data_IF_473133601295
#
_entry.id   IF_473133601295
#
_cell.length_a   1.000
_cell.length_b   1.000
_cell.length_c   1.000
_cell.angle_alpha   90.00
_cell.angle_beta   90.00
_cell.angle_gamma   90.00
#
_symmetry.space_group_name_H-M   'P 1'
#
loop_
_entity.id
_entity.type
_entity.pdbx_description
1 polymer ?
#
# COMPACT_ATOMS: atom_id res chain seq x y z
N UNK A 1 3.51 25.33 -0.89
CA UNK A 1 2.81 23.54 -0.55
C UNK A 1 2.31 23.58 0.79
N UNK A 2 1.49 22.84 1.50
CA UNK A 2 1.44 22.65 3.02
C UNK A 2 2.70 22.04 3.27
N UNK A 3 3.07 22.42 4.70
CA UNK A 3 4.02 21.83 5.65
C UNK A 3 3.70 20.22 5.39
N UNK A 4 2.53 19.42 5.67
CA UNK A 4 1.73 18.36 5.91
C UNK A 4 2.18 17.52 4.85
N UNK A 5 2.17 18.21 3.01
CA UNK A 5 2.12 18.01 2.02
C UNK A 5 3.88 17.09 2.09
N UNK A 6 4.38 18.05 2.40
CA UNK A 6 6.07 17.98 1.95
C UNK A 6 6.38 17.12 2.82
N UNK A 7 6.12 16.97 4.26
CA UNK A 7 6.29 15.70 5.32
C UNK A 7 6.33 14.47 4.55
N UNK A 8 5.09 14.24 4.13
CA UNK A 8 4.51 13.05 3.89
C UNK A 8 5.75 12.65 2.29
N UNK A 9 5.56 13.39 1.59
CA UNK A 9 6.53 12.96 0.36
C UNK A 9 7.97 12.56 0.71
N UNK A 10 8.57 13.60 1.93
CA UNK A 10 9.79 12.97 2.50
C UNK A 10 10.10 11.27 3.20
N UNK A 11 8.86 11.23 3.79
CA UNK A 11 8.69 9.88 4.39
C UNK A 11 8.73 8.89 3.25
N UNK A 12 7.71 9.26 2.10
CA UNK A 12 7.44 8.19 1.05
C UNK A 12 9.02 7.55 0.08
N UNK A 13 9.85 8.88 0.19
CA UNK A 13 10.73 8.85 -0.55
C UNK A 13 11.66 7.93 0.46
N UNK A 14 12.33 8.53 1.88
CA UNK A 14 13.06 7.34 2.41
C UNK A 14 12.62 6.29 3.06
N UNK A 15 10.89 5.56 2.90
CA UNK A 15 10.88 4.72 3.24
C UNK A 15 10.70 3.81 2.05
N UNK A 16 10.79 4.39 0.50
CA UNK A 16 11.35 3.65 -0.66
C UNK A 16 12.13 3.15 -0.84
N UNK A 17 12.96 4.05 -0.59
CA UNK A 17 15.02 3.84 -0.55
C UNK A 17 15.26 2.79 -0.01
N UNK A 18 14.79 2.79 1.89
CA UNK A 18 15.06 1.71 2.48
C UNK A 18 14.44 0.62 2.30
N UNK A 19 13.52 0.16 1.63
CA UNK A 19 13.09 -0.92 0.89
C UNK A 19 13.66 -1.53 -0.49
N UNK A 20 13.81 -0.60 -1.42
CA UNK A 20 14.98 -0.64 -2.33
C UNK A 20 16.12 -1.57 -1.49
N UNK A 21 16.95 -1.00 -0.82
CA UNK A 21 17.97 -1.82 0.10
C UNK A 21 18.10 -2.41 0.51
N UNK A 22 17.14 -2.66 1.33
CA UNK A 22 16.88 -3.73 1.51
C UNK A 22 16.54 -5.63 0.81
N UNK A 23 15.54 -5.13 -0.93
CA UNK A 23 15.62 -5.94 -1.41
C UNK A 23 17.26 -6.56 -2.32
N UNK A 24 17.88 -5.30 -2.45
CA UNK A 24 19.55 -5.57 -2.94
C UNK A 24 19.99 -6.60 -2.16
N UNK A 25 19.72 -6.09 -0.86
CA UNK A 25 20.44 -7.26 0.35
C UNK A 25 20.35 -8.56 0.21
N UNK A 26 18.99 -8.99 -0.20
CA UNK A 26 18.50 -10.42 -0.29
C UNK A 26 18.68 -10.95 -1.66
N UNK A 27 18.73 -10.25 -2.81
CA UNK A 27 19.17 -10.56 -4.02
C UNK A 27 20.83 -10.69 -4.20
N UNK A 28 21.38 -9.95 -3.11
CA UNK A 28 23.17 -9.92 -3.15
C UNK A 28 23.46 -11.38 -2.21
N UNK A 29 22.84 -11.68 -0.86
CA UNK A 29 22.43 -12.97 0.07
C UNK A 29 22.65 -13.83 -1.14
N UNK A 30 21.77 -14.02 -1.96
CA UNK A 30 21.08 -15.08 -2.65
C UNK A 30 21.70 -15.39 -3.74
N UNK A 31 22.98 -14.24 -4.66
CA UNK A 31 23.51 -14.74 -5.33
C UNK A 31 24.82 -15.64 -5.04
N UNK A 32 25.11 -14.90 -3.41
CA UNK A 32 26.32 -15.35 -2.77
C UNK A 32 26.21 -17.32 -2.48
N UNK A 33 24.91 -17.53 -2.32
CA UNK A 33 24.70 -18.27 -1.82
C UNK A 33 24.30 -19.86 -2.55
N UNK A 34 23.73 -19.40 -3.68
CA UNK A 34 22.77 -20.33 -4.86
C UNK A 34 23.76 -20.29 -6.33
N UNK A 35 24.68 -18.97 -6.51
CA UNK A 35 25.49 -19.16 -7.66
C UNK A 35 24.61 -18.33 -8.64
N UNK A 36 23.04 -18.05 -8.46
CA UNK A 36 22.20 -17.62 -9.44
C UNK A 36 22.74 -16.24 -9.81
N UNK A 37 22.39 -15.64 -10.99
CA UNK A 37 22.95 -14.29 -11.77
C UNK A 37 21.82 -13.38 -11.26
N UNK A 38 22.24 -11.89 -10.39
CA UNK A 38 22.09 -11.17 -9.82
C UNK A 38 20.95 -10.25 -10.60
N UNK A 39 21.04 -10.22 -11.98
CA UNK A 39 19.76 -9.85 -13.01
C UNK A 39 18.33 -10.28 -12.84
N UNK A 40 18.83 -11.66 -12.89
CA UNK A 40 17.59 -12.46 -12.78
C UNK A 40 17.10 -12.64 -11.40
N UNK A 41 17.23 -12.81 -9.83
CA UNK A 41 17.14 -12.80 -9.03
C UNK A 41 16.46 -11.85 -8.71
N UNK A 42 17.47 -10.37 -9.08
CA UNK A 42 16.57 -8.88 -8.86
C UNK A 42 15.00 -9.18 -9.05
N UNK A 43 15.22 -9.40 -10.97
CA UNK A 43 13.93 -9.49 -11.65
C UNK A 43 12.99 -10.02 -11.22
N UNK A 44 12.97 -11.03 -10.67
CA UNK A 44 11.83 -12.03 -9.96
C UNK A 44 11.26 -11.28 -8.57
N UNK A 45 11.89 -10.76 -7.85
CA UNK A 45 11.91 -10.35 -6.29
C UNK A 45 11.24 -9.03 -7.17
N UNK A 46 11.30 -8.17 -7.78
CA UNK A 46 10.98 -7.08 -8.01
C UNK A 46 9.95 -6.86 -8.02
N UNK A 47 9.03 -7.83 -9.40
CA UNK A 47 8.00 -8.91 -9.93
C UNK A 47 6.81 -9.26 -8.70
N UNK A 48 7.61 -9.72 -7.97
CA UNK A 48 6.70 -10.12 -6.94
C UNK A 48 6.50 -9.19 -5.87
N UNK A 49 7.41 -7.99 -5.86
CA UNK A 49 7.08 -6.84 -4.67
C UNK A 49 6.05 -6.01 -5.04
N UNK A 50 6.01 -5.64 -7.05
CA UNK A 50 5.25 -5.03 -7.52
C UNK A 50 3.69 -5.75 -7.49
N UNK A 51 3.88 -6.96 -7.79
CA UNK A 51 2.33 -7.48 -7.51
C UNK A 51 1.47 -7.08 -6.31
N UNK A 52 2.60 -7.72 -5.00
CA UNK A 52 1.84 -7.53 -3.48
C UNK A 52 1.76 -5.84 -3.69
N UNK A 53 2.45 -4.87 -3.96
CA UNK A 53 2.15 -3.23 -3.75
C UNK A 53 1.47 -3.01 -4.60
N UNK A 54 0.45 -4.07 -5.67
CA UNK A 54 -0.68 -3.34 -6.32
C UNK A 54 -1.34 -3.88 -5.53
N UNK A 55 -1.54 -5.35 -4.85
CA UNK A 55 -2.97 -6.11 -4.20
C UNK A 55 -2.98 -4.79 -2.99
N UNK A 56 -1.95 -4.35 -2.52
CA UNK A 56 -2.04 -3.81 -1.16
C UNK A 56 -2.67 -2.46 -1.04
N UNK A 57 -2.50 -1.47 -2.61
CA UNK A 57 -3.18 -0.59 -3.15
C UNK A 57 -4.25 -0.46 -3.44
N UNK A 58 -4.98 -1.67 -3.34
CA UNK A 58 -6.51 -1.91 -3.72
C UNK A 58 -6.80 -1.75 -2.26
N UNK A 59 -7.31 -0.67 -1.56
CA UNK A 59 -7.97 0.19 -0.84
C UNK A 59 -9.44 0.08 -1.24
N UNK A 60 -10.25 -0.96 -0.55
CA UNK A 60 -11.46 -0.39 -0.20
C UNK A 60 -12.57 -1.19 0.64
N UNK A 61 -13.86 0.02 1.39
CA UNK A 61 -14.26 -0.14 2.58
C UNK A 61 -15.10 -1.34 2.23
N UNK A 62 -15.02 -3.03 3.04
CA UNK A 62 -15.56 -3.82 2.65
C UNK A 62 -17.42 -3.62 3.19
N UNK A 63 -17.24 -3.20 4.61
CA UNK A 63 -18.22 -3.12 5.45
C UNK A 63 -19.30 -2.19 5.13
N UNK A 64 -19.00 -1.58 4.25
CA UNK A 64 -20.09 -0.28 4.25
C UNK A 64 -21.10 -0.81 2.92
N UNK A 65 -20.77 -1.86 2.66
CA UNK A 65 -21.46 -2.55 1.08
C UNK A 65 -22.55 -3.52 1.43
N UNK A 66 -22.06 -4.60 2.60
CA UNK A 66 -22.67 -5.71 2.89
C UNK A 66 -24.06 -5.45 3.88
N UNK A 67 -24.02 -4.50 4.84
CA UNK A 67 -25.00 -4.37 5.38
C UNK A 67 -26.11 -3.87 4.74
N UNK A 68 -25.78 -2.99 3.86
CA UNK A 68 -27.17 -2.81 2.61
C UNK A 68 -27.41 -3.94 2.02
N UNK A 69 -27.47 -4.95 1.62
CA UNK A 69 -28.10 -5.91 0.99
C UNK A 69 -28.80 -7.10 1.99
N UNK A 70 -28.75 -7.07 3.46
CA UNK A 70 -29.21 -8.11 4.19
C UNK A 70 -30.79 -7.71 4.34
N UNK A 71 -31.76 -8.04 3.14
CA UNK A 71 -33.05 -8.23 3.38
C UNK A 71 -33.69 -6.91 4.19
N UNK A 72 -33.29 -5.81 4.49
CA UNK A 72 -34.10 -4.96 4.87
C UNK A 72 -34.77 -3.84 4.07
N UNK A 73 -35.92 -4.16 3.83
CA UNK A 73 -36.99 -3.44 2.68
C UNK A 73 -37.67 -2.08 3.39
N UNK A 74 -36.70 -1.20 4.38
CA UNK A 74 -37.45 -0.24 4.59
C UNK A 74 -36.47 0.90 4.89
N UNK A 75 -36.86 1.96 4.11
CA UNK A 75 -36.24 3.15 3.14
C UNK A 75 -35.59 3.80 5.27
N UNK A 76 -36.41 4.23 5.60
CA UNK A 76 -36.09 4.84 7.21
C UNK A 76 -35.34 4.65 7.59
N UNK A 77 -35.27 2.67 8.00
CA UNK A 77 -34.33 1.92 8.45
C UNK A 77 -32.73 2.45 8.31
N UNK A 78 -33.13 2.10 6.50
CA UNK A 78 -32.10 2.22 5.67
C UNK A 78 -31.35 3.88 5.53
N UNK A 79 -32.02 4.56 5.80
CA UNK A 79 -31.75 6.05 6.05
C UNK A 79 -31.06 6.19 7.56
N UNK A 80 -31.61 5.99 8.80
CA UNK A 80 -31.04 5.89 9.64
C UNK A 80 -29.77 5.63 10.06
N UNK A 81 -29.24 3.98 9.77
CA UNK A 81 -28.51 3.01 9.39
C UNK A 81 -27.18 3.58 8.53
N UNK A 82 -27.53 4.34 7.63
CA UNK A 82 -26.90 4.86 7.05
C UNK A 82 -26.32 6.17 7.71
N UNK A 83 -27.28 7.01 8.16
CA UNK A 83 -26.79 8.27 9.09
C UNK A 83 -26.13 7.52 10.09
N UNK A 84 -26.38 6.69 10.85
CA UNK A 84 -25.46 6.28 12.00
C UNK A 84 -24.21 5.64 11.62
N UNK A 85 -23.55 4.63 10.73
CA UNK A 85 -22.61 4.23 10.12
C UNK A 85 -22.08 5.95 9.15
N UNK A 86 -22.32 6.96 8.86
CA UNK A 86 -21.60 7.97 8.56
C UNK A 86 -21.23 8.89 9.30
N UNK A 87 -22.00 9.11 10.92
CA UNK A 87 -21.31 9.23 11.99
C UNK A 87 -20.37 8.79 12.41
N UNK A 88 -20.53 7.37 12.90
CA UNK A 88 -19.61 6.36 13.22
C UNK A 88 -18.45 6.72 12.07
N UNK A 89 -18.12 6.19 10.77
CA UNK A 89 -17.38 6.94 10.08
C UNK A 89 -16.74 8.27 10.32
N UNK A 90 -17.78 9.29 10.40
CA UNK A 90 -17.11 10.22 10.67
C UNK A 90 -16.27 10.54 12.30
N UNK A 91 -16.55 9.91 13.44
CA UNK A 91 -15.79 9.50 14.30
C UNK A 91 -14.39 9.22 13.83
N UNK A 92 -14.51 7.84 13.53
CA UNK A 92 -13.51 7.14 13.39
C UNK A 92 -12.25 7.80 12.42
N UNK A 93 -13.21 8.19 11.59
CA UNK A 93 -12.10 9.03 10.14
C UNK A 93 -11.40 9.92 10.54
N UNK A 94 -11.73 10.80 11.66
CA UNK A 94 -10.73 11.56 12.25
C UNK A 94 -9.69 11.27 13.06
N UNK A 95 -9.27 10.17 13.47
CA UNK A 95 -8.30 9.12 13.72
C UNK A 95 -7.47 8.71 12.76
N UNK A 96 -8.50 7.69 12.09
CA UNK A 96 -8.46 7.01 10.99
C UNK A 96 -7.69 7.90 10.03
N UNK A 97 -7.74 8.92 9.41
CA UNK A 97 -7.22 9.84 8.35
C UNK A 97 -5.83 9.90 7.86
N UNK A 98 -4.95 9.47 9.71
CA UNK A 98 -3.44 10.09 9.78
C UNK A 98 -2.75 8.24 9.39
N UNK A 99 -3.39 7.32 9.96
CA UNK A 99 -3.14 5.56 9.33
C UNK A 99 -3.52 5.62 8.35
N UNK A 100 -4.57 5.84 7.75
CA UNK A 100 -4.85 6.16 6.18
C UNK A 100 -3.95 6.23 5.17
N UNK A 101 -3.71 8.04 5.64
CA UNK A 101 -2.62 8.90 4.90
C UNK A 101 -1.63 7.63 5.08
N UNK A 102 -0.78 7.60 6.19
CA UNK A 102 0.45 6.50 6.45
C UNK A 102 0.68 4.86 5.70
N UNK A 103 -0.88 4.33 6.29
CA UNK A 103 -0.66 3.21 5.06
C UNK A 103 -0.89 3.20 3.50
N UNK A 104 -1.56 4.40 3.12
CA UNK A 104 -1.55 4.92 1.82
C UNK A 104 -0.03 5.10 1.14
N UNK A 105 0.57 6.01 1.68
CA UNK A 105 2.05 5.99 2.07
C UNK A 105 2.82 5.22 1.56
N UNK A 106 3.04 4.08 3.03
CA UNK A 106 3.40 2.39 2.66
C UNK A 106 3.21 1.67 1.68
N UNK A 107 1.74 1.49 0.91
CA UNK A 107 1.29 0.90 0.00
C UNK A 107 1.97 1.01 -1.29
N UNK A 108 1.61 2.89 -1.53
CA UNK A 108 2.50 3.54 -2.63
C UNK A 108 4.30 3.29 -2.77
N UNK A 109 4.20 3.74 -1.60
CA UNK A 109 6.17 3.45 -1.56
C UNK A 109 6.80 2.09 -1.91
N UNK A 110 5.89 0.60 -1.92
CA UNK A 110 6.46 -0.78 -1.55
C UNK A 110 6.15 -0.49 -2.89
N UNK A 111 4.98 -0.23 -3.77
CA UNK A 111 5.04 -0.02 -5.50
C UNK A 111 6.25 0.44 -6.18
N UNK A 112 5.96 2.20 -5.52
CA UNK A 112 7.39 2.21 -6.34
C UNK A 112 8.77 1.93 -5.69
N UNK A 113 9.25 1.34 -4.72
CA UNK A 113 10.31 0.22 -4.77
C UNK A 113 10.29 -0.68 -5.63
N UNK A 114 9.54 -1.74 -5.46
CA UNK A 114 9.25 -2.65 -6.45
C UNK A 114 10.04 -2.24 -8.40
N UNK A 115 9.48 -1.34 -8.33
CA UNK A 115 9.70 -0.33 -10.14
C UNK A 115 10.65 -0.49 -10.22
N UNK A 116 11.30 0.89 -9.19
CA UNK A 116 12.86 0.96 -9.15
C UNK A 116 13.86 0.06 -9.32
N UNK A 117 13.63 -0.62 -8.67
CA UNK A 117 14.42 -2.36 -8.22
C UNK A 117 14.29 -3.48 -9.34
N UNK A 118 13.20 -3.19 -10.26
CA UNK A 118 12.94 -3.51 -11.46
C UNK A 118 13.63 -2.98 -12.79
N UNK A 119 14.00 -1.85 -12.74
CA UNK A 119 14.70 -0.66 -13.65
C UNK A 119 16.37 -1.11 -13.49
N UNK A 120 16.99 -1.01 -12.06
CA UNK A 120 17.93 -1.82 -11.83
C UNK A 120 18.44 -2.81 -12.40
N UNK A 121 17.29 -3.75 -12.23
CA UNK A 121 17.91 -5.38 -12.68
C UNK A 121 18.12 -5.08 -14.32
N UNK A 122 17.30 -4.53 -15.31
CA UNK A 122 18.13 -3.95 -16.32
C UNK A 122 19.16 -3.09 -16.45
N UNK A 123 19.91 -3.00 -15.45
CA UNK A 123 21.03 -2.14 -15.65
C UNK A 123 22.16 -3.17 -15.49
N UNK A 124 21.88 -4.13 -14.60
CA UNK A 124 23.19 -4.75 -14.13
C UNK A 124 22.74 -6.36 -14.54
#
# INVERSE_FOLDING_TARGET
MSKSLLKSIGTFIILSMLLSAFLFIIAFILVNVKGYILKDVLLIESIIFVVLGGFASISGNPKGLSIKSMGQSNAQYSGNANLEITRMENEKTKNDVKIIVNNGIGRISLLFSGIVCMIISFLV
#
